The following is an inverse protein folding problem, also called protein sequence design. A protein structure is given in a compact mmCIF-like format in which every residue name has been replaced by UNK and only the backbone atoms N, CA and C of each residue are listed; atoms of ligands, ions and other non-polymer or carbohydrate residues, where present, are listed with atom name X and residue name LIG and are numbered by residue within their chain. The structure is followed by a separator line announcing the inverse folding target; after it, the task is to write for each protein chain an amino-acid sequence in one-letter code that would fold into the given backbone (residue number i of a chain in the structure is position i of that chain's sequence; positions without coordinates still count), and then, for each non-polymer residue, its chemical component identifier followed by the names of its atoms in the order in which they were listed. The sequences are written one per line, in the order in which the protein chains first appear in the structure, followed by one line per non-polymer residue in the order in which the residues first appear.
data_IF_751632046228
#
_entry.id   IF_751632046228
#
_cell.length_a   1.000
_cell.length_b   1.000
_cell.length_c   1.000
_cell.angle_alpha   90.00
_cell.angle_beta   90.00
_cell.angle_gamma   90.00
#
_symmetry.space_group_name_H-M   'P 1'
#
loop_
_entity.id
_entity.type
_entity.pdbx_description
1 polymer ?
#
# COMPACT_ATOMS: atom_id res chain seq x y z
N UNK A 1 15.89 -18.86 -8.30
CA UNK A 1 15.10 -20.41 -8.81
C UNK A 1 14.06 -20.70 -8.09
N UNK A 2 12.76 -19.82 -8.74
CA UNK A 2 11.68 -18.99 -8.01
C UNK A 2 10.64 -20.59 -8.21
N UNK A 3 11.01 -21.68 -7.13
CA UNK A 3 9.84 -22.85 -7.57
C UNK A 3 8.10 -22.68 -7.32
N UNK A 4 7.23 -22.43 -9.19
CA UNK A 4 6.14 -21.63 -8.76
C UNK A 4 5.27 -22.49 -8.02
N UNK A 5 5.24 -23.81 -7.47
CA UNK A 5 5.04 -24.38 -6.63
C UNK A 5 4.77 -23.92 -5.20
N UNK A 6 6.14 -23.78 -4.86
CA UNK A 6 6.18 -23.12 -3.59
C UNK A 6 5.67 -22.09 -3.21
N UNK A 7 5.52 -21.14 -4.04
CA UNK A 7 4.75 -20.06 -4.25
C UNK A 7 3.10 -19.88 -3.88
N UNK A 8 2.80 -20.86 -4.91
CA UNK A 8 1.23 -21.36 -4.93
C UNK A 8 1.15 -21.94 -3.57
N UNK A 9 1.90 -23.15 -2.92
CA UNK A 9 1.76 -23.42 -1.79
C UNK A 9 1.44 -22.89 -0.40
N UNK A 10 2.31 -21.43 -0.66
CA UNK A 10 2.05 -20.38 0.43
C UNK A 10 0.96 -20.10 0.36
N UNK A 11 0.98 -18.88 -0.66
CA UNK A 11 -0.49 -18.51 -1.17
C UNK A 11 -1.82 -19.19 -0.74
N UNK A 12 -2.15 -20.61 -0.88
CA UNK A 12 -2.69 -21.26 -0.57
C UNK A 12 -3.13 -21.56 0.92
N UNK A 13 -2.02 -21.45 1.58
CA UNK A 13 -1.86 -22.15 2.92
C UNK A 13 -2.02 -20.47 3.87
N UNK A 14 -2.14 -19.70 3.39
CA UNK A 14 -2.10 -18.29 3.89
C UNK A 14 -3.63 -18.02 3.70
N UNK A 15 -4.75 -18.18 2.36
CA UNK A 15 -5.86 -18.14 2.36
C UNK A 15 -6.51 -18.89 3.41
N UNK A 16 -5.96 -20.27 3.57
CA UNK A 16 -7.15 -20.91 4.27
C UNK A 16 -6.94 -20.86 5.44
N UNK A 17 -5.95 -20.11 6.40
CA UNK A 17 -5.63 -19.29 7.63
C UNK A 17 -6.37 -18.43 8.02
N UNK A 18 -6.50 -17.35 6.33
CA UNK A 18 -6.96 -16.26 6.66
C UNK A 18 -8.30 -16.11 6.79
N UNK A 19 -9.07 -17.43 5.67
CA UNK A 19 -10.60 -17.96 6.18
C UNK A 19 -11.17 -18.37 7.70
N UNK A 20 -9.76 -19.09 8.35
CA UNK A 20 -10.44 -20.17 9.41
C UNK A 20 -10.61 -18.60 10.47
N UNK A 21 -10.01 -17.69 10.11
CA UNK A 21 -9.89 -16.52 11.15
C UNK A 21 -11.51 -15.67 10.94
N UNK A 22 -11.59 -15.43 9.48
CA UNK A 22 -12.77 -14.63 9.20
C UNK A 22 -14.01 -15.83 9.60
N UNK A 23 -13.79 -17.16 9.52
CA UNK A 23 -15.02 -17.57 10.47
C UNK A 23 -14.95 -17.48 12.25
N UNK A 24 -13.98 -17.35 13.09
CA UNK A 24 -14.14 -17.33 14.28
C UNK A 24 -14.71 -16.15 14.69
N UNK A 25 -15.02 -14.89 13.73
CA UNK A 25 -16.16 -14.03 14.33
C UNK A 25 -15.81 -12.36 13.75
N UNK A 26 -16.68 -11.89 13.32
CA UNK A 26 -16.86 -10.17 12.64
C UNK A 26 -16.09 -9.20 13.77
N UNK A 27 -16.39 -9.48 14.73
CA UNK A 27 -15.95 -8.52 16.32
C UNK A 27 -14.47 -8.52 16.47
N UNK A 28 -13.27 -9.75 16.24
CA UNK A 28 -11.89 -10.15 16.40
C UNK A 28 -11.70 -9.53 15.13
N UNK A 29 -11.73 -9.92 13.49
CA UNK A 29 -11.46 -9.55 12.26
C UNK A 29 -11.78 -7.88 12.76
N UNK A 30 -12.40 -7.41 12.91
CA UNK A 30 -12.70 -5.82 12.85
C UNK A 30 -11.53 -5.16 13.72
N UNK A 31 -11.48 -5.39 15.08
CA UNK A 31 -10.39 -5.55 15.78
C UNK A 31 -9.02 -5.21 15.21
N UNK A 32 -8.83 -6.45 14.88
CA UNK A 32 -7.78 -7.20 14.03
C UNK A 32 -7.28 -6.13 13.24
N UNK A 33 -8.22 -5.47 11.97
CA UNK A 33 -7.46 -4.93 10.76
C UNK A 33 -7.73 -3.30 11.60
N UNK A 34 -8.55 -2.77 12.34
CA UNK A 34 -7.42 -1.49 12.84
C UNK A 34 -6.40 -1.36 13.87
N UNK A 35 -5.76 -2.73 13.93
CA UNK A 35 -4.26 -2.81 14.54
C UNK A 35 -3.58 -2.77 13.33
N UNK A 36 -3.98 -3.66 12.33
CA UNK A 36 -3.02 -3.55 10.89
C UNK A 36 -3.20 -2.36 10.50
N UNK A 37 -4.22 -1.30 10.35
CA UNK A 37 -4.11 -0.13 9.87
C UNK A 37 -3.37 0.75 11.09
N UNK A 38 -3.05 0.23 11.95
CA UNK A 38 -2.19 1.59 12.76
C UNK A 38 -0.80 1.02 12.46
N UNK A 39 -0.54 -0.15 12.28
CA UNK A 39 0.94 -0.79 11.83
C UNK A 39 1.24 -0.46 10.24
N UNK A 40 0.35 -0.36 9.32
CA UNK A 40 0.71 0.11 7.70
C UNK A 40 0.34 1.90 8.66
N UNK A 41 -0.14 2.69 9.22
CA UNK A 41 0.53 3.72 9.73
C UNK A 41 1.75 4.31 9.88
N UNK A 42 2.16 3.38 10.78
CA UNK A 42 3.69 3.90 11.26
C UNK A 42 4.51 3.47 10.32
N UNK A 43 4.59 2.40 9.43
CA UNK A 43 4.89 2.36 8.13
C UNK A 43 5.16 3.28 6.95
N UNK A 44 4.28 3.97 6.87
CA UNK A 44 4.21 5.03 6.12
C UNK A 44 4.84 6.07 6.58
N UNK A 45 4.30 6.23 8.34
CA UNK A 45 5.14 7.83 8.55
C UNK A 45 6.85 7.26 9.17
N UNK A 46 7.30 6.20 9.26
CA UNK A 46 8.70 5.54 9.50
C UNK A 46 9.35 6.11 8.08
N UNK A 47 8.87 5.91 6.51
CA UNK A 47 9.34 6.52 5.30
C UNK A 47 9.29 7.76 5.42
N UNK A 48 7.80 8.38 5.58
CA UNK A 48 8.48 9.85 5.60
C UNK A 48 9.39 10.40 6.67
N UNK A 49 9.38 9.97 7.51
CA UNK A 49 10.59 10.77 8.44
C UNK A 49 12.25 10.06 7.67
N UNK A 50 11.70 9.06 7.57
CA UNK A 50 13.20 8.11 6.86
C UNK A 50 14.24 8.92 5.73
N UNK A 51 12.83 9.78 4.79
CA UNK A 51 13.51 10.39 3.87
C UNK A 51 14.40 11.59 4.13
N UNK A 52 14.08 12.07 5.54
CA UNK A 52 14.59 13.63 6.20
C UNK A 52 16.12 12.77 6.96
N UNK A 53 15.89 12.09 7.43
CA UNK A 53 16.79 11.74 8.40
C UNK A 53 18.48 10.67 7.78
N UNK A 54 17.90 9.63 6.82
CA UNK A 54 18.58 8.60 6.17
C UNK A 54 19.18 8.99 4.94
N UNK A 55 20.22 8.73 4.38
CA UNK A 55 20.67 8.93 2.87
C UNK A 55 21.64 7.91 2.57
N UNK A 56 21.48 6.87 1.74
CA UNK A 56 22.20 5.85 1.08
C UNK A 56 22.59 5.96 -0.51
N UNK A 57 23.88 6.59 -0.90
CA UNK A 57 24.36 7.22 -2.05
C UNK A 57 24.96 5.57 -2.89
N UNK A 58 25.05 5.04 -2.18
CA UNK A 58 24.97 3.30 -2.47
C UNK A 58 24.33 2.95 -3.56
N UNK A 59 22.75 3.13 -2.65
CA UNK A 59 21.62 2.47 -2.88
C UNK A 59 20.69 3.61 -4.00
N UNK A 60 21.26 5.01 -4.52
CA UNK A 60 20.44 5.98 -5.13
C UNK A 60 19.58 6.70 -4.65
N UNK A 61 19.68 6.69 -2.75
CA UNK A 61 19.27 7.55 -1.97
C UNK A 61 20.15 8.51 -1.68
N UNK A 62 19.75 9.51 -2.18
CA UNK A 62 20.88 10.86 -2.28
C UNK A 62 20.45 11.86 -1.29
N UNK A 63 19.03 11.62 -1.20
CA UNK A 63 18.47 13.02 -0.52
C UNK A 63 18.05 13.72 -0.65
N UNK A 64 17.23 15.03 -0.51
CA UNK A 64 16.60 16.01 -0.97
C UNK A 64 16.88 16.54 -1.97
N UNK A 65 16.89 16.63 -3.51
CA UNK A 65 18.01 17.45 -3.93
C UNK A 65 17.00 17.91 -5.53
N UNK A 66 17.05 19.37 -5.77
CA UNK A 66 16.55 20.00 -6.32
C UNK A 66 16.78 19.43 -8.34
N UNK A 67 17.81 19.25 -8.63
CA UNK A 67 18.42 18.35 -9.50
C UNK A 67 17.71 17.45 -10.10
N UNK A 68 17.54 16.32 -8.54
CA UNK A 68 17.58 15.40 -8.92
C UNK A 68 15.47 15.19 -8.94
N UNK A 69 14.93 15.89 -8.34
CA UNK A 69 13.40 16.56 -8.31
C UNK A 69 13.26 16.54 -10.42
N UNK A 70 14.14 17.54 -10.51
CA UNK A 70 13.68 18.03 -12.07
C UNK A 70 14.22 17.43 -12.96
N UNK A 71 15.24 16.29 -12.88
CA UNK A 71 15.35 15.23 -13.48
C UNK A 71 14.13 14.35 -13.31
N UNK A 72 13.54 14.02 -12.29
CA UNK A 72 12.40 12.77 -12.02
C UNK A 72 11.19 13.42 -12.28
N UNK A 73 11.23 14.84 -12.89
CA UNK A 73 9.63 15.52 -13.30
C UNK A 73 8.87 14.36 -14.73
N UNK A 74 9.81 14.60 -15.82
CA UNK A 74 9.37 13.83 -16.99
C UNK A 74 9.26 12.57 -16.83
N UNK A 75 8.25 12.44 -17.82
CA UNK A 75 8.15 10.75 -17.92
C UNK A 75 9.20 9.87 -18.75
N UNK A 76 9.43 9.21 -18.42
CA UNK A 76 10.12 8.36 -18.73
C UNK A 76 9.92 6.84 -18.87
N UNK A 77 9.19 6.01 -19.78
CA UNK A 77 8.90 4.75 -19.86
C UNK A 77 9.72 3.76 -20.42
N UNK A 78 10.13 2.62 -19.30
CA UNK A 78 11.31 1.75 -19.83
C UNK A 78 10.28 0.69 -20.98
N UNK A 79 10.98 0.20 -21.70
CA UNK A 79 10.72 -1.23 -22.23
C UNK A 79 9.01 -1.75 -22.72
N UNK A 80 8.81 -0.59 -23.55
CA UNK A 80 7.23 -0.85 -23.95
C UNK A 80 6.06 -0.71 -22.88
N UNK A 81 6.29 -0.20 -21.80
CA UNK A 81 5.31 1.01 -21.15
C UNK A 81 5.35 2.07 -21.85
N UNK A 82 4.25 2.54 -21.73
CA UNK A 82 3.48 3.83 -21.63
C UNK A 82 2.19 3.91 -20.76
N UNK A 83 1.62 5.18 -20.75
CA UNK A 83 1.24 6.35 -19.83
C UNK A 83 -0.11 5.44 -19.27
N UNK A 84 -0.47 4.71 -20.54
CA UNK A 84 -2.24 3.40 -19.77
C UNK A 84 -1.85 2.66 -19.54
N UNK A 85 -1.10 1.91 -19.43
CA UNK A 85 0.37 0.46 -18.74
C UNK A 85 0.44 1.28 -17.10
N UNK A 86 0.82 1.64 -17.15
CA UNK A 86 1.53 2.96 -15.74
C UNK A 86 -0.08 3.43 -15.20
N UNK A 87 -1.00 4.02 -15.96
CA UNK A 87 -2.56 4.29 -15.22
C UNK A 87 -3.25 3.06 -14.43
N UNK A 88 -3.06 1.64 -15.66
CA UNK A 88 -4.07 0.56 -14.97
C UNK A 88 -3.45 -0.09 -13.77
N UNK A 89 -1.88 0.01 -13.79
CA UNK A 89 -1.67 -0.12 -12.60
C UNK A 89 -1.84 0.43 -10.98
N UNK A 90 -1.77 1.93 -11.51
CA UNK A 90 -2.16 2.77 -10.45
C UNK A 90 -4.10 3.10 -10.45
N UNK A 91 -4.60 2.70 -11.49
CA UNK A 91 -6.02 2.98 -11.07
C UNK A 91 -6.75 1.53 -10.36
N UNK A 92 -5.57 0.27 -10.73
CA UNK A 92 -6.05 -0.93 -9.56
C UNK A 92 -6.28 -0.78 -8.08
N UNK A 93 -4.78 0.44 -7.70
CA UNK A 93 -4.34 0.32 -6.52
C UNK A 93 -5.81 1.69 -5.57
N UNK A 94 -7.09 2.12 -6.79
CA UNK A 94 -7.64 3.10 -6.47
C UNK A 94 -9.07 2.48 -6.45
N UNK A 95 -9.24 1.67 -6.89
CA UNK A 95 -10.82 0.95 -7.05
C UNK A 95 -10.96 -0.18 -5.65
N UNK A 96 -10.11 0.30 -4.47
CA UNK A 96 -11.04 -0.22 -3.21
C UNK A 96 -12.30 0.86 -2.69
N UNK A 97 -12.58 1.77 -3.08
CA UNK A 97 -13.42 3.18 -2.66
C UNK A 97 -15.20 2.24 -1.84
N UNK A 98 -15.15 1.10 -2.82
CA UNK A 98 -16.45 0.95 -2.17
C UNK A 98 -16.48 -0.67 -1.59
N UNK A 99 -15.37 -0.31 -1.17
CA UNK A 99 -15.45 -1.84 0.29
C UNK A 99 -16.09 -1.29 2.04
N UNK A 100 -16.17 0.18 1.57
CA UNK A 100 -16.84 0.31 3.12
C UNK A 100 -18.97 -0.07 2.94
N UNK A 101 -19.22 0.19 1.99
CA UNK A 101 -20.47 -0.15 1.65
C UNK A 101 -21.07 -1.36 1.87
N UNK A 102 -20.10 -2.87 1.67
CA UNK A 102 -20.08 -4.27 2.16
C UNK A 102 -19.93 -4.48 4.03
N UNK A 103 -19.95 -2.98 4.56
CA UNK A 103 -19.73 -2.79 6.32
C UNK A 103 -21.27 -2.32 6.54
N UNK A 104 -22.12 -1.70 5.52
CA UNK A 104 -23.26 -0.80 5.69
C UNK A 104 -24.45 -1.29 7.00
N UNK A 105 -24.48 -2.47 7.59
CA UNK A 105 -25.54 -3.13 8.32
C UNK A 105 -24.86 -2.90 9.51
N UNK A 106 -23.58 -2.62 9.69
CA UNK A 106 -23.14 -2.69 11.05
C UNK A 106 -22.72 -1.17 11.29
N UNK A 107 -23.45 0.05 10.78
CA UNK A 107 -22.95 1.39 10.97
C UNK A 107 -24.26 1.85 11.78
N UNK A 108 -23.96 2.55 12.42
CA UNK A 108 -24.99 3.61 13.33
C UNK A 108 -26.21 3.90 12.50
N UNK A 109 -25.42 5.09 11.45
CA UNK A 109 -26.21 5.68 10.52
C UNK A 109 -25.44 5.57 9.41
N UNK A 110 -25.66 4.59 8.74
CA UNK A 110 -25.06 4.49 7.08
C UNK A 110 -25.05 5.40 6.31
N UNK A 111 -25.94 6.06 6.19
CA UNK A 111 -27.04 6.97 5.17
C UNK A 111 -25.55 8.56 4.93
N UNK A 112 -25.43 8.99 6.16
CA UNK A 112 -24.30 10.32 6.55
C UNK A 112 -23.06 9.49 6.71
N UNK A 113 -22.58 8.26 7.62
CA UNK A 113 -21.33 8.02 7.82
C UNK A 113 -20.68 7.13 6.11
N UNK A 114 -21.06 6.30 5.64
CA UNK A 114 -20.95 5.76 4.35
C UNK A 114 -20.34 7.32 3.37
N UNK A 115 -21.02 8.13 3.00
CA UNK A 115 -20.35 9.00 2.24
C UNK A 115 -19.50 9.70 2.72
N UNK A 116 -19.14 10.13 3.94
CA UNK A 116 -18.24 11.11 4.30
C UNK A 116 -17.22 10.46 4.88
N UNK A 117 -16.94 8.96 5.35
CA UNK A 117 -16.35 7.98 5.42
C UNK A 117 -15.41 8.11 4.02
N UNK A 118 -15.90 7.40 2.84
CA UNK A 118 -15.86 7.23 1.55
C UNK A 118 -14.64 8.42 0.83
N UNK A 119 -15.17 9.84 0.95
CA UNK A 119 -14.62 11.00 0.85
C UNK A 119 -13.21 11.32 1.54
N UNK A 120 -13.66 10.88 3.14
CA UNK A 120 -12.35 10.86 3.76
C UNK A 120 -11.56 10.14 3.58
N UNK A 121 -11.81 8.59 3.15
CA UNK A 121 -10.65 7.74 2.75
C UNK A 121 -10.18 8.20 1.17
N UNK A 122 -10.73 8.55 0.47
CA UNK A 122 -10.41 9.07 -0.87
C UNK A 122 -9.01 10.53 -0.68
N UNK A 123 -9.67 11.65 0.39
CA UNK A 123 -8.95 12.30 0.35
C UNK A 123 -7.34 11.82 1.04
N UNK A 124 -7.65 11.26 1.77
CA UNK A 124 -6.01 10.73 2.77
C UNK A 124 -5.43 9.65 1.75
N UNK A 125 -6.26 8.77 0.85
CA UNK A 125 -5.44 7.86 0.15
C UNK A 125 -4.68 9.26 -0.88
N UNK A 126 -4.96 9.86 -1.53
CA UNK A 126 -4.73 10.50 -2.26
C UNK A 126 -3.80 11.26 -2.11
N UNK A 127 -3.97 11.76 -1.02
CA UNK A 127 -2.45 12.96 -0.16
C UNK A 127 -1.66 12.03 -0.15
N UNK A 128 -1.16 10.74 0.78
CA UNK A 128 -0.66 9.95 0.90
C UNK A 128 0.15 9.57 -0.57
N UNK A 129 -0.67 9.29 -1.61
CA UNK A 129 -0.10 8.61 -2.81
C UNK A 129 0.58 10.05 -3.50
N UNK A 130 0.27 11.13 -3.29
CA UNK A 130 1.15 12.62 -3.56
C UNK A 130 2.47 12.99 -3.01
N UNK A 131 2.28 12.57 -1.52
CA UNK A 131 3.49 12.27 -0.78
C UNK A 131 4.50 11.29 -0.77
N UNK A 132 4.48 10.03 -1.18
CA UNK A 132 4.80 9.74 -1.87
C UNK A 132 6.09 9.46 -3.05
N UNK A 133 5.31 10.25 -4.34
CA UNK A 133 5.49 10.65 -5.63
C UNK A 133 6.64 11.56 -5.35
N UNK A 134 6.26 12.80 -4.56
CA UNK A 134 7.13 13.62 -4.55
C UNK A 134 8.54 13.56 -3.36
N UNK A 135 8.32 12.70 -2.52
CA UNK A 135 9.55 11.88 -1.66
C UNK A 135 10.10 11.19 -2.25
N UNK A 136 9.94 10.05 -3.00
CA UNK A 136 10.62 9.49 -3.77
C UNK A 136 11.31 10.47 -4.97
N UNK A 137 10.61 10.78 -5.61
CA UNK A 137 11.00 11.61 -6.78
C UNK A 137 12.20 12.79 -6.48
N UNK A 138 11.97 13.50 -5.27
CA UNK A 138 13.25 14.30 -4.59
C UNK A 138 14.40 14.12 -4.20
N UNK A 139 14.46 12.31 -3.41
CA UNK A 139 14.63 11.53 -2.73
C UNK A 139 15.94 10.27 -3.89
N UNK A 140 15.25 9.85 -4.41
CA UNK A 140 16.03 8.72 -5.05
C UNK A 140 16.72 8.90 -6.48
N UNK A 141 17.52 8.31 -7.26
CA UNK A 141 18.06 8.40 -8.48
C UNK A 141 17.04 7.88 -9.15
N UNK A 142 16.61 8.21 -10.51
CA UNK A 142 16.16 8.08 -11.75
C UNK A 142 16.21 6.59 -11.96
N UNK A 143 17.22 6.07 -11.90
CA UNK A 143 17.92 4.58 -12.83
C UNK A 143 17.61 3.57 -11.57
N UNK A 144 17.49 4.33 -10.43
CA UNK A 144 17.19 2.97 -9.14
C UNK A 144 15.69 3.03 -9.04
N UNK A 145 14.52 4.04 -9.39
CA UNK A 145 13.50 3.89 -9.46
C UNK A 145 12.90 3.21 -10.27
N UNK A 146 13.80 2.92 -11.56
CA UNK A 146 13.56 1.97 -12.81
C UNK A 146 13.31 0.43 -12.43
N UNK A 147 14.80 0.25 -11.62
CA UNK A 147 15.37 -1.18 -11.01
C UNK A 147 14.88 -1.82 -10.13
N UNK A 148 14.56 -1.09 -8.87
CA UNK A 148 14.91 -1.64 -7.35
C UNK A 148 12.86 -1.43 -6.94
N UNK A 149 12.78 -2.11 -7.36
CA UNK A 149 10.80 -2.36 -6.60
C UNK A 149 10.44 -1.85 -5.15
N UNK A 150 12.01 -2.40 -4.45
CA UNK A 150 12.42 -1.84 -2.93
C UNK A 150 12.84 -0.52 -2.42
N UNK A 151 13.00 0.42 -3.17
CA UNK A 151 13.59 1.16 -2.72
C UNK A 151 13.36 1.60 -1.77
N UNK A 152 11.91 2.17 -1.93
CA UNK A 152 11.48 2.89 -0.58
C UNK A 152 11.58 2.24 0.95
N UNK A 153 11.99 0.73 0.92
CA UNK A 153 12.06 0.26 2.03
C UNK A 153 13.87 0.34 2.67
N UNK A 154 14.31 1.09 1.26
CA UNK A 154 16.34 1.57 1.92
C UNK A 154 16.06 3.42 2.17
N UNK A 155 14.43 4.11 1.60
CA UNK A 155 14.48 5.56 2.26
C UNK A 155 13.83 5.29 3.82
N UNK A 156 13.50 4.36 4.38
CA UNK A 156 12.69 4.57 5.11
C UNK A 156 14.22 3.99 6.69
N UNK A 157 13.27 4.78 7.75
CA UNK A 157 14.68 4.49 8.77
C UNK A 157 14.58 3.12 9.61
N UNK A 158 13.59 2.21 9.35
CA UNK A 158 13.48 1.14 10.02
C UNK A 158 12.89 0.43 9.04
N UNK A 159 13.73 -0.09 7.65
CA UNK A 159 13.27 -0.77 6.54
C UNK A 159 12.75 -2.10 6.77
N UNK A 160 13.12 -2.68 8.10
CA UNK A 160 12.14 -4.04 8.70
C UNK A 160 10.02 -3.38 8.62
N UNK A 161 10.35 -2.59 9.80
CA UNK A 161 9.07 -2.05 9.36
C UNK A 161 8.07 -1.46 8.18
N UNK A 162 9.00 -1.20 7.45
CA UNK A 162 8.46 -0.64 6.14
C UNK A 162 7.90 -2.26 5.49
N UNK A 163 9.06 -3.23 5.04
CA UNK A 163 8.77 -4.54 5.04
C UNK A 163 7.46 -5.41 5.51
N UNK A 164 7.50 -5.01 6.99
CA UNK A 164 6.48 -5.57 7.79
C UNK A 164 4.86 -4.79 7.49
N UNK A 165 5.24 -3.35 6.93
CA UNK A 165 4.06 -2.90 6.54
C UNK A 165 3.60 -3.31 5.11
N UNK A 166 4.38 -3.56 4.52
CA UNK A 166 4.10 -4.11 2.92
C UNK A 166 3.40 -5.30 3.11
N UNK A 167 3.46 -5.93 3.53
CA UNK A 167 2.93 -7.72 4.06
C UNK A 167 1.82 -7.59 4.91
N UNK A 168 1.84 -6.62 5.64
CA UNK A 168 0.03 -5.91 6.00
C UNK A 168 -0.68 -5.75 5.72
N UNK A 169 -0.21 -4.93 4.64
CA UNK A 169 -1.01 -4.40 3.57
C UNK A 169 -2.26 -4.95 2.45
N UNK A 170 -1.09 -6.52 2.35
CA UNK A 170 -1.76 -7.51 1.60
C UNK A 170 -2.46 -8.18 2.50
N UNK A 171 -2.06 -8.25 3.34
CA UNK A 171 -3.16 -9.81 4.22
C UNK A 171 -4.33 -8.67 4.83
N UNK A 172 -4.44 -7.47 5.16
CA UNK A 172 -5.40 -6.70 5.32
C UNK A 172 -6.17 -6.75 3.86
N UNK A 173 -5.70 -6.17 2.57
CA UNK A 173 -6.79 -6.76 1.75
C UNK A 173 -7.58 -7.97 1.68
N UNK A 174 -6.48 -9.00 1.57
CA UNK A 174 -6.84 -10.14 1.72
C UNK A 174 -8.47 -10.38 2.93
N UNK A 175 -7.83 -10.07 3.81
CA UNK A 175 -9.23 -10.43 4.93
C UNK A 175 -10.52 -9.62 4.45
N UNK A 176 -9.77 -7.98 4.33
CA UNK A 176 -11.09 -7.57 3.39
C UNK A 176 -11.93 -7.88 2.45
N UNK A 177 -11.44 -8.66 1.51
CA UNK A 177 -12.06 -9.52 0.27
C UNK A 177 -12.28 -10.66 0.58
N UNK A 178 -12.10 -11.65 1.77
CA UNK A 178 -12.82 -12.74 2.12
C UNK A 178 -13.96 -12.54 2.78
N UNK A 179 -14.29 -11.40 3.77
CA UNK A 179 -14.89 -10.77 4.66
C UNK A 179 -16.28 -10.37 4.02
N UNK A 180 -16.50 -9.65 2.51
CA UNK A 180 -17.21 -8.76 1.69
C UNK A 180 -18.04 -9.84 1.00
N UNK A 181 -17.92 -10.39 0.51
CA UNK A 181 -18.71 -10.84 -0.48
C UNK A 181 -19.96 -12.07 0.47
N UNK A 182 -19.60 -13.16 1.30
CA UNK A 182 -20.26 -13.57 2.23
C UNK A 182 -21.78 -13.17 2.45
N UNK A 183 -21.16 -11.56 2.95
CA UNK A 183 -22.45 -11.08 3.26
C UNK A 183 -23.48 -9.93 2.57
N UNK A 184 -22.74 -10.11 1.05
CA UNK A 184 -23.75 -9.39 0.04
C UNK A 184 -24.66 -10.26 -0.57
N UNK A 185 -23.99 -11.89 -0.27
CA UNK A 185 -24.81 -12.94 -1.73
C UNK A 185 -26.02 -13.53 -0.16
#
# INVERSE_FOLDING_TARGET
HDNPWIARGIAFSIVLLLLGVNMAGVKWVIRLQLLLLLVLFLAIMDLLVGSFVHTQPAAGVIGYSDANFLNNSGPDFLGGEHFFSVFGLFFSTVTGILAGINMSGDLKDPYHNIPQGTLAALGVGTFLCISFILVLGATCVRSVLHIDYMIAEKVSIVGVLWLAGLYISSVSSCMGSLYGPPRIL
#
